data_IF_237111109988
#
_entry.id   IF_237111109988
#
_cell.length_a   1.000
_cell.length_b   1.000
_cell.length_c   1.000
_cell.angle_alpha   90.00
_cell.angle_beta   90.00
_cell.angle_gamma   90.00
#
_symmetry.space_group_name_H-M   'P 1'
#
loop_
_entity.id
_entity.type
_entity.pdbx_description
1 polymer ?
#
# COMPACT_ATOMS: atom_id res chain seq x y z
N UNK A 1 4.68 10.84 7.13
CA UNK A 1 4.98 9.60 6.58
C UNK A 1 3.65 9.69 5.47
N UNK A 2 3.24 9.44 4.37
CA UNK A 2 2.41 9.49 3.32
C UNK A 2 1.63 8.08 3.45
N UNK A 3 1.99 6.63 4.08
CA UNK A 3 1.13 5.38 4.28
C UNK A 3 2.24 4.70 5.25
N UNK A 4 1.65 4.96 6.55
CA UNK A 4 1.73 3.81 7.78
C UNK A 4 1.16 2.95 8.05
N UNK A 5 0.32 2.56 7.31
CA UNK A 5 -0.19 0.87 6.79
C UNK A 5 0.42 0.05 6.62
N UNK A 6 1.60 0.79 4.89
CA UNK A 6 2.34 -0.63 4.57
C UNK A 6 3.44 -0.60 5.63
N UNK A 7 3.84 0.10 6.42
CA UNK A 7 4.89 -0.26 7.43
C UNK A 7 4.50 -0.76 8.62
N UNK A 8 2.90 -0.59 8.65
CA UNK A 8 2.29 -0.83 10.16
C UNK A 8 1.09 -1.59 10.11
N UNK A 9 1.23 -3.03 9.79
CA UNK A 9 -0.44 -3.63 9.79
C UNK A 9 -1.48 -3.36 10.60
N UNK A 10 -1.14 -3.56 11.84
CA UNK A 10 -1.87 -3.08 13.23
C UNK A 10 -2.06 -1.52 12.92
N UNK A 11 -2.08 -0.84 12.07
CA UNK A 11 -3.04 0.68 11.71
C UNK A 11 -4.42 0.30 11.20
N UNK A 12 -4.28 -0.85 10.56
CA UNK A 12 -5.61 -1.39 10.06
C UNK A 12 -6.63 -0.77 11.00
N UNK A 13 -7.97 -0.28 11.20
CA UNK A 13 -9.00 0.20 11.74
C UNK A 13 -8.42 1.08 12.90
N UNK A 14 -7.31 1.67 12.88
CA UNK A 14 -6.69 2.64 13.90
C UNK A 14 -7.47 4.01 13.71
N UNK A 15 -8.20 3.75 12.67
CA UNK A 15 -9.46 5.36 12.20
C UNK A 15 -10.81 4.84 12.15
N UNK A 16 -11.87 5.15 12.40
CA UNK A 16 -12.93 4.77 12.52
C UNK A 16 -13.52 4.24 10.85
N UNK A 17 -12.58 5.41 10.12
CA UNK A 17 -13.32 5.86 8.74
C UNK A 17 -12.50 4.82 7.78
N UNK A 18 -13.17 4.65 6.37
CA UNK A 18 -12.26 4.23 5.39
C UNK A 18 -11.25 4.79 5.17
N UNK A 19 -10.16 4.99 5.26
CA UNK A 19 -8.73 5.06 4.78
C UNK A 19 -8.35 4.16 3.35
N UNK A 20 -8.24 5.48 2.33
CA UNK A 20 -7.37 4.72 1.32
C UNK A 20 -6.16 5.74 1.07
N UNK A 21 -4.91 4.81 0.59
CA UNK A 21 -3.91 5.75 0.01
C UNK A 21 -3.16 5.05 -1.08
N UNK A 22 -3.52 5.99 -2.42
CA UNK A 22 -2.24 5.68 -3.56
C UNK A 22 -1.44 6.43 -4.13
N UNK A 23 -0.14 5.77 -4.09
CA UNK A 23 0.75 6.59 -3.87
C UNK A 23 1.80 5.67 -5.43
N UNK A 24 2.09 6.85 -6.14
CA UNK A 24 3.14 6.70 -7.29
C UNK A 24 4.47 7.05 -6.77
N UNK A 25 5.55 6.39 -7.77
CA UNK A 25 6.81 7.10 -7.00
C UNK A 25 7.50 6.83 -8.91
N UNK A 26 7.73 7.52 -9.56
CA UNK A 26 9.31 7.71 -10.45
C UNK A 26 10.13 7.60 -9.48
N UNK A 27 11.71 6.97 -10.01
CA UNK A 27 12.96 7.03 -9.35
C UNK A 27 13.50 6.86 -10.68
N UNK A 28 15.06 7.33 -10.44
CA UNK A 28 16.12 7.74 -11.91
C UNK A 28 15.00 8.42 -12.95
N UNK A 29 14.22 9.26 -13.09
CA UNK A 29 13.53 10.38 -14.11
C UNK A 29 14.63 10.51 -15.54
N UNK A 30 13.93 10.23 -16.52
CA UNK A 30 14.77 10.27 -17.64
C UNK A 30 15.77 9.26 -18.34
N UNK A 31 15.95 7.87 -17.74
CA UNK A 31 16.39 6.78 -17.75
C UNK A 31 15.24 5.76 -18.73
N UNK A 32 15.57 5.43 -19.95
CA UNK A 32 14.64 4.03 -19.81
C UNK A 32 14.53 3.09 -19.14
N UNK A 33 13.79 2.89 -18.55
CA UNK A 33 13.54 1.23 -17.66
C UNK A 33 13.35 1.70 -16.32
N UNK A 34 13.60 3.06 -15.72
CA UNK A 34 13.65 3.05 -14.52
C UNK A 34 12.86 2.49 -13.48
N UNK A 35 13.16 2.86 -12.17
CA UNK A 35 12.66 1.97 -11.12
C UNK A 35 11.11 2.97 -11.21
N UNK A 36 10.11 2.50 -10.91
CA UNK A 36 8.95 2.68 -10.75
C UNK A 36 8.16 2.02 -9.50
N UNK A 37 7.52 2.55 -8.82
CA UNK A 37 6.73 2.21 -7.32
C UNK A 37 5.44 2.40 -7.86
N UNK A 38 4.47 1.77 -7.42
CA UNK A 38 3.16 2.45 -7.20
C UNK A 38 2.66 1.57 -5.99
N UNK A 39 1.76 1.74 -5.18
CA UNK A 39 1.13 1.60 -4.11
C UNK A 39 0.02 1.86 -3.74
N UNK A 40 -0.33 1.02 -3.60
CA UNK A 40 -2.50 1.55 -3.33
C UNK A 40 -2.83 0.58 -2.01
N UNK A 41 -3.36 0.91 -1.09
CA UNK A 41 -3.48 0.50 0.36
C UNK A 41 -5.26 0.94 0.68
N UNK A 42 -5.76 0.45 1.25
CA UNK A 42 -6.82 0.42 1.71
C UNK A 42 -7.19 -0.37 2.98
N UNK A 43 -7.67 0.21 4.17
CA UNK A 43 -8.12 -0.04 5.67
C UNK A 43 -9.00 0.39 6.18
N UNK A 44 -9.93 -0.10 6.98
CA UNK A 44 -10.69 0.67 7.92
C UNK A 44 -11.00 -0.26 9.12
N UNK A 45 -11.78 0.18 10.21
CA UNK A 45 -12.35 -0.80 11.51
C UNK A 45 -13.51 -1.27 10.86
N UNK A 46 -13.52 -2.53 11.33
CA UNK A 46 -14.92 -3.31 10.89
C UNK A 46 -15.78 -3.98 12.07
N UNK A 47 -16.76 -3.54 12.79
CA UNK A 47 -17.28 -3.54 13.96
C UNK A 47 -17.57 -5.21 14.17
N UNK A 48 -18.21 -5.66 13.30
CA UNK A 48 -18.27 -7.50 13.57
C UNK A 48 -17.36 -7.97 13.53
N UNK A 49 -15.98 -7.55 13.27
CA UNK A 49 -14.80 -8.12 14.14
C UNK A 49 -14.23 -7.31 14.87
N UNK A 50 -14.44 -6.30 15.90
CA UNK A 50 -13.53 -5.55 16.68
C UNK A 50 -12.61 -5.46 16.17
N UNK A 51 -12.31 -5.13 14.81
CA UNK A 51 -10.62 -5.11 14.17
C UNK A 51 -10.57 -4.93 13.32
N UNK A 52 -9.61 -3.78 12.75
CA UNK A 52 -8.98 -3.28 11.48
C UNK A 52 -8.99 -4.82 10.62
N UNK A 53 -9.93 -4.44 9.23
CA UNK A 53 -9.16 -4.92 8.35
C UNK A 53 -8.11 -4.51 7.40
N UNK A 54 -7.43 -4.44 6.48
CA UNK A 54 -6.50 -3.89 5.32
C UNK A 54 -5.96 -4.86 4.19
N UNK A 55 -6.05 -4.06 2.83
CA UNK A 55 -5.74 -4.56 1.86
C UNK A 55 -4.30 -3.43 1.42
N UNK A 56 -3.47 -4.12 1.03
CA UNK A 56 -2.07 -3.45 0.43
C UNK A 56 -2.10 -4.10 -0.98
N UNK A 57 -1.86 -3.24 -1.85
CA UNK A 57 -1.33 -3.77 -3.24
C UNK A 57 -0.11 -3.07 -4.00
N UNK A 58 0.85 -3.98 -3.80
CA UNK A 58 2.31 -3.05 -3.99
C UNK A 58 2.54 -3.52 -5.51
N UNK A 59 3.06 -2.59 -5.95
CA UNK A 59 3.76 -3.12 -7.78
C UNK A 59 4.88 -2.24 -8.12
N UNK A 60 6.19 -2.84 -7.76
CA UNK A 60 7.52 -2.29 -8.10
C UNK A 60 7.85 -3.27 -9.63
N UNK A 61 8.25 -1.95 -10.56
CA UNK A 61 9.14 -2.78 -11.38
C UNK A 61 10.24 -1.44 -12.03
N UNK A 62 11.09 -2.23 -12.12
CA UNK A 62 12.79 -1.77 -12.30
C UNK A 62 13.12 -2.89 -13.16
N UNK A 63 13.63 -2.00 -14.11
CA UNK A 63 13.55 -2.36 -15.97
C UNK A 63 12.51 -3.77 -16.56
N UNK A 64 13.25 -5.09 -16.52
CA UNK A 64 12.52 -5.86 -16.81
C UNK A 64 12.19 -6.68 -15.47
N UNK A 65 12.30 -6.11 -14.18
CA UNK A 65 11.64 -7.39 -13.00
C UNK A 65 10.46 -6.14 -12.86
N UNK A 66 9.23 -7.17 -12.37
CA UNK A 66 8.07 -6.65 -12.02
C UNK A 66 8.01 -7.37 -11.22
N UNK A 67 7.70 -6.85 -9.53
CA UNK A 67 7.05 -7.59 -8.59
C UNK A 67 6.04 -6.94 -8.33
N UNK A 68 4.40 -7.77 -8.10
CA UNK A 68 3.75 -7.77 -7.51
C UNK A 68 3.44 -8.21 -5.97
N UNK A 69 3.02 -7.54 -5.29
CA UNK A 69 2.61 -8.30 -3.86
C UNK A 69 1.55 -7.78 -3.08
N UNK A 70 0.58 -8.30 -2.84
CA UNK A 70 -0.41 -8.78 -2.57
C UNK A 70 -0.70 -8.84 -1.19
N UNK A 71 -0.97 -7.93 -0.10
CA UNK A 71 -1.24 -8.43 1.24
C UNK A 71 -2.42 -7.68 2.76
N UNK A 72 -2.96 -9.04 2.70
CA UNK A 72 -3.85 -8.60 4.05
C UNK A 72 -3.36 -8.58 5.16
N UNK A 73 -4.42 -7.60 6.03
CA UNK A 73 -4.20 -7.17 7.18
C UNK A 73 -5.54 -7.19 8.33
N UNK A 74 -5.44 -7.95 9.31
CA UNK A 74 -6.34 -8.32 10.39
C UNK A 74 -5.88 -8.20 11.66
#
# INVERSE_FOLDING_TARGET
MFNKFMYNPGVAGAYPELHATLLHRNQWVGIDGAPTTSNLNAHAYVDVLHGGVGLNVLNDRAANLSMKTISLSY
#
